data_IF_735090364193
#
_entry.id   IF_735090364193
#
_cell.length_a   1.000
_cell.length_b   1.000
_cell.length_c   1.000
_cell.angle_alpha   90.00
_cell.angle_beta   90.00
_cell.angle_gamma   90.00
#
_symmetry.space_group_name_H-M   'P 1'
#
loop_
_entity.id
_entity.type
_entity.pdbx_description
1 polymer ?
#
# COMPACT_ATOMS: atom_id res chain seq x y z
N UNK A 1 -1.62 4.50 8.21
CA UNK A 1 -0.72 5.30 9.09
C UNK A 1 -1.26 6.63 8.55
N UNK A 2 -1.65 7.64 9.91
CA UNK A 2 -2.52 8.43 9.56
C UNK A 2 -1.67 9.78 8.26
N UNK A 3 -0.65 9.65 8.45
CA UNK A 3 0.20 10.77 7.92
C UNK A 3 0.71 10.49 6.45
N UNK A 4 0.87 9.52 6.11
CA UNK A 4 0.84 9.05 4.45
C UNK A 4 -0.64 9.00 3.94
N UNK A 5 -1.45 8.38 5.26
CA UNK A 5 -2.98 8.87 4.09
C UNK A 5 -3.48 10.08 3.92
N UNK A 6 -2.91 11.45 4.62
CA UNK A 6 -3.10 12.81 4.26
C UNK A 6 -1.83 13.82 3.29
N UNK A 7 -0.70 12.53 3.00
CA UNK A 7 0.28 12.75 2.08
C UNK A 7 1.22 13.87 2.52
N UNK A 8 1.39 13.74 3.94
CA UNK A 8 2.41 14.49 4.87
C UNK A 8 3.95 13.47 4.79
N UNK A 9 3.79 12.41 4.17
CA UNK A 9 4.70 11.63 4.42
C UNK A 9 5.20 11.05 3.09
N UNK A 10 5.95 11.12 2.40
CA UNK A 10 6.36 10.36 1.04
C UNK A 10 6.37 8.72 1.54
N UNK A 11 5.64 8.01 0.74
CA UNK A 11 6.01 6.46 1.25
C UNK A 11 6.96 6.01 0.82
N UNK A 12 8.02 6.34 -0.71
CA UNK A 12 8.97 6.51 -1.14
C UNK A 12 10.31 6.01 -0.45
N UNK A 13 10.06 7.20 0.81
CA UNK A 13 11.18 6.95 2.22
C UNK A 13 10.76 5.94 2.21
N UNK A 14 9.93 4.63 2.72
CA UNK A 14 10.00 3.90 3.11
C UNK A 14 9.75 2.54 2.62
N UNK A 15 9.28 2.12 1.27
CA UNK A 15 8.75 1.31 0.91
C UNK A 15 9.44 1.69 -0.71
N UNK A 16 10.48 0.88 -1.50
CA UNK A 16 11.06 0.99 -2.45
C UNK A 16 9.32 0.43 -3.47
N UNK A 17 9.81 1.71 -4.51
CA UNK A 17 8.68 2.26 -5.77
C UNK A 17 8.18 0.27 -6.35
N UNK A 18 9.07 -0.20 -6.65
CA UNK A 18 8.43 -1.62 -6.92
C UNK A 18 7.77 -2.34 -6.11
N UNK A 19 8.17 -2.30 -5.10
CA UNK A 19 7.48 -2.90 -3.66
C UNK A 19 5.54 -2.68 -4.03
N UNK A 20 5.89 -0.71 -3.83
CA UNK A 20 4.63 -0.26 -3.81
C UNK A 20 3.42 -0.38 -4.76
N UNK A 21 4.12 -0.76 -6.11
CA UNK A 21 4.28 -1.22 -7.72
C UNK A 21 3.29 -2.76 -7.28
N UNK A 22 4.08 -3.40 -6.88
CA UNK A 22 3.67 -5.02 -6.56
C UNK A 22 2.10 -5.00 -5.52
N UNK A 23 2.38 -4.02 -4.66
CA UNK A 23 1.34 -4.32 -3.58
C UNK A 23 0.25 -3.29 -4.20
N UNK A 24 0.21 -2.75 -4.69
CA UNK A 24 -0.85 -1.66 -5.40
C UNK A 24 -1.56 -2.61 -6.55
N UNK A 25 -0.93 -3.32 -7.22
CA UNK A 25 -1.69 -4.29 -8.51
C UNK A 25 -2.16 -5.21 -7.65
N UNK A 26 -1.68 -6.08 -7.00
CA UNK A 26 -2.50 -6.85 -5.94
C UNK A 26 -4.06 -6.47 -5.25
N UNK A 27 -3.35 -5.56 -4.50
CA UNK A 27 -5.21 -5.11 -4.14
C UNK A 27 -6.20 -4.33 -4.77
N UNK A 28 -5.71 -3.85 -6.66
CA UNK A 28 -6.64 -3.47 -7.46
C UNK A 28 -7.23 -4.81 -8.20
N UNK A 29 -6.36 -6.18 -7.98
CA UNK A 29 -6.81 -7.42 -8.07
C UNK A 29 -7.71 -7.91 -7.46
N UNK A 30 -7.62 -7.49 -6.13
CA UNK A 30 -8.09 -8.25 -5.35
C UNK A 30 -8.51 -7.26 -3.96
N UNK A 31 -9.51 -6.71 -4.38
CA UNK A 31 -10.25 -5.08 -3.47
C UNK A 31 -10.41 -5.92 -1.87
N UNK A 32 -11.03 -7.02 -1.78
CA UNK A 32 -11.33 -7.61 -0.50
C UNK A 32 -10.13 -8.40 0.41
N UNK A 33 -8.86 -8.46 -0.12
CA UNK A 33 -8.15 -9.24 0.93
C UNK A 33 -7.78 -8.60 1.75
N UNK A 34 -7.18 -8.72 2.55
CA UNK A 34 -6.59 -8.78 4.04
C UNK A 34 -5.16 -8.42 3.91
N UNK A 35 -4.37 -8.24 4.83
CA UNK A 35 -2.97 -8.13 4.73
C UNK A 35 -2.72 -9.21 4.51
N UNK A 36 -3.06 -10.43 5.29
CA UNK A 36 -2.46 -11.53 5.39
C UNK A 36 -2.42 -12.40 4.47
N UNK A 37 -3.65 -12.54 3.54
CA UNK A 37 -3.91 -12.85 2.14
C UNK A 37 -2.59 -11.96 1.24
N UNK A 38 -2.21 -10.92 1.11
CA UNK A 38 -1.70 -10.40 0.53
C UNK A 38 0.10 -10.80 0.83
N UNK A 39 0.33 -10.80 2.10
CA UNK A 39 1.52 -11.33 2.04
C UNK A 39 1.56 -12.99 1.98
N UNK A 40 0.51 -13.97 2.32
CA UNK A 40 1.07 -15.05 1.71
C UNK A 40 1.42 -14.92 0.15
N UNK A 41 0.60 -13.90 -0.83
CA UNK A 41 0.79 -13.68 -2.14
C UNK A 41 1.75 -13.59 -2.81
N UNK A 42 2.63 -12.36 -2.17
CA UNK A 42 3.41 -11.14 -2.90
C UNK A 42 4.73 -12.06 -2.04
N UNK A 43 4.68 -13.17 -0.72
CA UNK A 43 5.97 -13.82 -0.49
C UNK A 43 6.77 -13.09 0.65
N UNK A 44 7.51 -13.41 1.25
CA UNK A 44 8.57 -13.14 2.17
C UNK A 44 9.71 -11.83 1.80
N UNK A 45 9.48 -11.25 0.57
CA UNK A 45 10.06 -9.78 0.36
C UNK A 45 8.84 -8.88 0.98
N UNK A 46 7.59 -8.90 1.36
CA UNK A 46 6.57 -7.99 1.62
C UNK A 46 6.78 -8.55 3.15
N UNK A 47 6.26 -7.14 3.81
CA UNK A 47 6.09 -7.33 5.36
C UNK A 47 4.76 -6.59 5.56
N UNK A 48 4.24 -7.15 6.97
CA UNK A 48 2.97 -6.20 6.97
C UNK A 48 3.02 -4.38 7.71
N UNK A 49 4.31 -4.32 7.76
CA UNK A 49 4.26 -3.11 7.23
C UNK A 49 4.45 -1.75 5.90
N UNK A 50 4.74 -2.74 5.35
CA UNK A 50 4.77 -2.39 4.16
C UNK A 50 3.47 -2.41 3.31
N UNK A 51 3.10 -3.49 3.55
CA UNK A 51 1.15 -3.77 3.26
C UNK A 51 0.93 -2.63 3.79
N UNK A 52 0.41 -2.10 5.09
CA UNK A 52 -0.22 -1.31 5.73
C UNK A 52 0.34 0.03 5.14
N UNK A 53 1.31 0.63 4.98
CA UNK A 53 2.01 1.82 4.57
C UNK A 53 1.13 2.08 2.84
N UNK A 54 1.49 0.71 1.94
CA UNK A 54 1.09 0.94 0.87
C UNK A 54 -0.90 1.42 0.77
N UNK A 55 -1.32 0.43 1.75
CA UNK A 55 -2.90 0.46 1.81
C UNK A 55 -3.23 2.21 2.32
N UNK A 56 -2.89 2.54 2.96
CA UNK A 56 -2.88 3.98 3.31
C UNK A 56 -2.24 5.15 2.34
N UNK A 57 -1.48 4.76 1.90
CA UNK A 57 -1.00 5.59 0.54
C UNK A 57 -1.88 5.13 -0.81
N UNK A 58 -2.81 4.16 -0.74
CA UNK A 58 -4.20 3.81 -1.98
C UNK A 58 -4.93 5.18 -1.24
N UNK A 59 -5.44 4.68 -0.26
CA UNK A 59 -6.77 5.24 0.22
C UNK A 59 -6.28 7.19 0.18
N UNK A 60 -4.88 7.44 0.14
CA UNK A 60 -4.59 9.15 0.17
C UNK A 60 -4.36 9.31 -1.57
N UNK A 61 -4.76 8.43 -2.36
CA UNK A 61 -4.92 8.53 -3.74
C UNK A 61 -5.87 8.58 -3.94
N UNK A 62 -6.51 7.43 -3.42
CA UNK A 62 -8.46 7.92 -3.82
C UNK A 62 -9.24 8.78 -3.08
N UNK A 63 -8.65 9.69 -1.99
CA UNK A 63 -9.32 10.68 -1.61
C UNK A 63 -8.50 12.52 -2.29
N UNK A 64 -7.70 12.23 -2.66
CA UNK A 64 -6.84 13.38 -3.51
C UNK A 64 -7.56 12.91 -4.78
N UNK A 65 -8.30 12.33 -5.63
CA UNK A 65 -8.87 12.12 -6.78
C UNK A 65 -10.05 12.79 -6.72
N UNK A 66 -10.42 12.75 -5.73
CA UNK A 66 -12.48 13.32 -5.27
C UNK A 66 -12.51 15.02 -5.41
N UNK A 67 -10.98 15.70 -5.31
CA UNK A 67 -10.84 17.01 -5.65
C UNK A 67 -11.03 17.52 -7.23
#
# INVERSE_FOLDING_TARGET
MKYIEKGEIDIKDFVKDDKIKKIMKYYKKNPEANSTDAIAELGRDFNYSNIRMVKSYMKYLEEGNKG
#
